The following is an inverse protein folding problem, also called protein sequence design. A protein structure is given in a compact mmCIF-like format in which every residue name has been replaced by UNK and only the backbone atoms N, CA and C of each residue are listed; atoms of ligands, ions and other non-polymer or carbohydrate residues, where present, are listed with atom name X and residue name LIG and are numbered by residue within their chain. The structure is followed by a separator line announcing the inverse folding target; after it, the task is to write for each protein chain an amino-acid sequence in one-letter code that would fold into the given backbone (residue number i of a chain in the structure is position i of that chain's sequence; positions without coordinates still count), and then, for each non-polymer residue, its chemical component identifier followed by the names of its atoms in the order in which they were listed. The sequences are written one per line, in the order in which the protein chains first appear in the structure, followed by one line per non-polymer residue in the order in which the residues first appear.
data_IF_224186167323
#
_entry.id   IF_224186167323
#
_cell.length_a   1.000
_cell.length_b   1.000
_cell.length_c   1.000
_cell.angle_alpha   90.00
_cell.angle_beta   90.00
_cell.angle_gamma   90.00
#
_symmetry.space_group_name_H-M   'P 1'
#
loop_
_entity.id
_entity.type
_entity.pdbx_description
1 polymer ?
#
# COMPACT_ATOMS: atom_id res chain seq x y z
N UNK A 1 -7.48 20.91 -26.14
CA UNK A 1 -6.75 20.74 -25.47
C UNK A 1 -7.46 20.83 -24.11
N UNK A 2 -7.13 19.30 -23.49
CA UNK A 2 -8.05 18.85 -21.94
C UNK A 2 -6.99 19.36 -21.04
N UNK A 3 -7.25 19.98 -20.21
CA UNK A 3 -7.06 20.66 -19.13
C UNK A 3 -7.01 19.70 -18.27
N UNK A 4 -6.03 18.91 -18.05
CA UNK A 4 -5.48 17.58 -16.77
C UNK A 4 -5.59 18.64 -15.60
N UNK A 5 -6.99 18.68 -14.59
CA UNK A 5 -6.72 18.97 -13.49
C UNK A 5 -6.03 18.76 -12.94
N UNK A 6 -5.30 19.70 -12.20
CA UNK A 6 -4.02 19.82 -11.25
C UNK A 6 -4.66 17.96 -10.57
N UNK A 7 -2.90 17.69 -9.72
CA UNK A 7 -3.70 16.63 -8.46
C UNK A 7 -4.11 16.70 -7.31
N UNK A 8 -4.90 16.09 -7.48
CA UNK A 8 -5.80 16.30 -5.84
C UNK A 8 -4.91 16.39 -4.90
N UNK A 9 -4.52 17.28 -4.08
CA UNK A 9 -3.96 17.26 -3.26
C UNK A 9 -4.22 15.92 -2.01
N UNK A 10 -3.39 15.08 -1.23
CA UNK A 10 -3.98 14.01 -0.57
C UNK A 10 -4.83 14.27 0.56
N UNK A 11 -5.14 15.17 1.08
CA UNK A 11 -6.36 16.04 1.37
C UNK A 11 -7.65 15.37 0.94
N UNK A 12 -7.41 15.01 -0.02
CA UNK A 12 -8.44 14.98 -1.07
C UNK A 12 -10.01 13.82 -1.36
N UNK A 13 -9.06 13.14 -0.74
CA UNK A 13 -9.77 11.51 -0.59
C UNK A 13 -10.69 11.21 0.43
N UNK A 14 -11.66 11.54 0.32
CA UNK A 14 -13.01 11.75 0.92
C UNK A 14 -12.62 10.62 2.10
N UNK A 15 -12.59 11.11 3.40
CA UNK A 15 -12.64 10.04 4.57
C UNK A 15 -14.22 9.65 4.57
N UNK A 16 -13.87 8.47 4.33
CA UNK A 16 -15.84 8.03 4.03
C UNK A 16 -16.20 7.50 5.11
N UNK A 17 -15.76 7.54 6.49
CA UNK A 17 -16.13 7.07 7.69
C UNK A 17 -16.65 8.83 8.10
N UNK A 18 -16.05 10.00 7.36
CA UNK A 18 -16.60 11.40 8.13
C UNK A 18 -17.66 11.90 6.60
N UNK A 19 -18.31 10.70 5.90
CA UNK A 19 -19.22 11.25 5.39
C UNK A 19 -20.39 11.31 5.73
N UNK A 20 -20.29 10.77 7.20
CA UNK A 20 -21.47 10.17 7.85
C UNK A 20 -22.53 9.26 7.82
N UNK A 21 -21.78 7.72 7.03
CA UNK A 21 -22.66 6.38 6.68
C UNK A 21 -22.77 5.96 7.81
N UNK A 22 -23.52 5.30 8.34
CA UNK A 22 -23.59 4.01 9.32
C UNK A 22 -23.06 2.99 8.80
N UNK A 23 -21.64 2.79 9.11
CA UNK A 23 -20.97 1.93 9.06
C UNK A 23 -20.56 0.95 10.51
N UNK A 24 -20.16 -0.21 10.97
CA UNK A 24 -20.07 -0.86 11.59
C UNK A 24 -18.52 -0.77 12.33
N UNK A 25 -18.24 0.11 12.70
CA UNK A 25 -16.72 0.31 13.44
C UNK A 25 -16.52 -1.41 13.86
N UNK A 26 -15.81 -1.82 13.61
CA UNK A 26 -15.32 -3.21 14.16
C UNK A 26 -14.39 -2.93 15.09
N UNK A 27 -14.75 -3.31 16.17
CA UNK A 27 -13.63 -2.49 17.75
C UNK A 27 -11.73 -2.76 17.05
N UNK A 28 -11.36 -1.92 17.82
CA UNK A 28 -9.79 -2.13 17.33
C UNK A 28 -8.95 -3.42 17.32
N UNK A 29 -8.29 -4.18 16.07
CA UNK A 29 -8.29 -5.06 15.84
C UNK A 29 -6.89 -5.05 16.28
N UNK A 30 -6.26 -6.23 16.84
CA UNK A 30 -5.05 -6.60 17.14
C UNK A 30 -3.77 -6.52 16.25
N UNK A 31 -2.55 -6.42 16.62
CA UNK A 31 -1.64 -6.64 15.27
C UNK A 31 -1.12 -8.36 14.95
N UNK A 32 -1.58 -8.63 13.61
CA UNK A 32 -1.48 -10.06 13.74
C UNK A 32 -2.89 -10.46 13.72
N UNK A 33 -4.26 -9.84 13.80
CA UNK A 33 -5.35 -10.39 13.59
C UNK A 33 -5.60 -10.66 11.89
N UNK A 34 -6.75 -11.24 11.62
CA UNK A 34 -7.34 -11.43 10.33
C UNK A 34 -8.19 -10.93 9.70
N UNK A 35 -8.21 -10.06 9.01
CA UNK A 35 -9.61 -9.27 8.94
C UNK A 35 -10.47 -10.05 7.76
N UNK A 36 -9.82 -10.85 6.66
CA UNK A 36 -10.19 -11.75 5.81
C UNK A 36 -9.69 -12.96 5.48
N UNK A 37 -9.92 -14.07 5.22
CA UNK A 37 -8.89 -14.99 4.41
C UNK A 37 -9.09 -15.09 2.89
N UNK A 38 -8.22 -15.39 2.41
CA UNK A 38 -8.53 -15.73 0.78
C UNK A 38 -9.80 -16.94 0.79
N UNK A 39 -10.64 -16.92 -0.32
CA UNK A 39 -11.80 -17.82 -0.47
C UNK A 39 -12.72 -17.10 0.62
N UNK A 40 -13.08 -16.71 1.73
CA UNK A 40 -14.02 -15.76 2.19
C UNK A 40 -15.18 -15.62 1.30
N UNK A 41 -16.32 -15.60 1.54
CA UNK A 41 -17.30 -15.18 0.88
C UNK A 41 -16.92 -13.09 0.84
N UNK A 42 -17.38 -12.81 -0.31
CA UNK A 42 -17.53 -11.34 -0.27
C UNK A 42 -18.45 -10.42 -0.08
N UNK A 43 -18.89 -9.72 1.20
CA UNK A 43 -19.74 -9.37 1.67
C UNK A 43 -19.75 -7.98 2.25
N UNK A 44 -18.03 -7.55 2.75
CA UNK A 44 -18.11 -6.58 2.67
C UNK A 44 -17.11 -5.37 2.62
N UNK A 45 -16.75 -4.34 2.41
CA UNK A 45 -15.95 -3.16 2.13
C UNK A 45 -15.52 -2.42 3.48
N UNK A 46 -13.86 -2.56 3.54
CA UNK A 46 -13.20 -1.87 4.61
C UNK A 46 -12.78 -0.65 4.20
N UNK A 47 -12.94 0.15 5.40
CA UNK A 47 -12.38 1.52 5.48
C UNK A 47 -11.21 1.39 6.61
N UNK A 48 -9.70 1.52 6.23
CA UNK A 48 -8.92 1.48 7.20
C UNK A 48 -8.52 3.22 7.65
N UNK A 49 -9.25 3.16 9.03
CA UNK A 49 -9.43 4.32 10.31
C UNK A 49 -7.93 4.57 10.68
N UNK A 50 -7.21 3.34 11.24
CA UNK A 50 -5.86 3.81 11.87
C UNK A 50 -4.98 2.60 11.86
N UNK A 51 -3.75 2.71 11.40
CA UNK A 51 -3.00 1.50 11.79
C UNK A 51 -2.62 0.98 10.34
N UNK A 52 -1.78 -0.46 9.66
CA UNK A 52 -1.40 -0.82 8.75
C UNK A 52 -2.21 -2.20 8.50
N UNK A 53 -2.31 -2.39 7.48
CA UNK A 53 -2.89 -3.98 6.97
C UNK A 53 -1.94 -4.52 5.71
N UNK A 54 -1.60 -5.59 5.75
CA UNK A 54 -0.95 -6.14 4.54
C UNK A 54 -2.06 -7.10 3.69
N UNK A 55 -2.23 -7.07 2.40
CA UNK A 55 -2.48 -7.86 1.96
C UNK A 55 -1.98 -9.38 1.01
N UNK A 56 -2.07 -10.12 1.17
CA UNK A 56 -1.35 -11.73 1.02
C UNK A 56 -1.78 -12.72 0.06
N UNK A 57 -1.27 -13.36 -0.50
CA UNK A 57 -2.01 -14.80 -1.28
C UNK A 57 -0.90 -15.74 -1.12
N UNK A 58 -1.64 -16.88 -0.59
CA UNK A 58 -0.51 -17.96 -0.67
C UNK A 58 -0.56 -19.14 -1.73
N UNK A 59 1.07 -19.17 -2.54
CA UNK A 59 1.43 -19.99 -3.27
C UNK A 59 0.66 -21.49 -2.85
N UNK A 60 0.52 -21.83 -4.45
CA UNK A 60 0.06 -23.78 -3.91
C UNK A 60 1.48 -24.17 -3.38
N UNK A 61 2.50 -23.59 -3.81
CA UNK A 61 3.83 -24.56 -3.32
C UNK A 61 3.87 -23.92 -1.81
N UNK A 62 3.35 -23.17 -1.07
CA UNK A 62 3.37 -23.14 0.71
C UNK A 62 4.14 -21.29 0.67
N UNK A 63 4.33 -21.05 0.12
CA UNK A 63 5.09 -19.65 -0.47
C UNK A 63 4.50 -17.97 -0.50
N UNK A 64 4.14 -17.54 0.35
CA UNK A 64 3.48 -16.15 0.45
C UNK A 64 3.93 -15.13 -0.89
N UNK A 65 3.03 -14.22 -1.11
CA UNK A 65 3.39 -13.38 -1.75
C UNK A 65 2.43 -12.06 -1.12
N UNK A 66 3.25 -11.16 -0.52
CA UNK A 66 2.39 -9.59 -0.33
C UNK A 66 2.33 -8.80 -1.21
N UNK A 67 1.07 -8.48 -1.73
CA UNK A 67 0.25 -7.74 -2.66
C UNK A 67 0.53 -6.52 -2.26
N UNK A 68 0.34 -6.23 -1.30
CA UNK A 68 0.68 -4.56 -0.37
C UNK A 68 0.37 -4.18 0.64
N UNK A 69 0.48 -3.66 1.10
CA UNK A 69 0.06 -2.93 2.57
C UNK A 69 -0.87 -1.36 2.12
N UNK A 70 -1.67 -1.61 3.44
CA UNK A 70 -2.55 -0.80 3.00
C UNK A 70 -2.58 0.42 4.37
N UNK A 71 -2.63 1.63 3.78
CA UNK A 71 -2.37 2.91 5.00
C UNK A 71 -3.80 3.53 5.57
N UNK A 72 -3.84 4.52 6.44
CA UNK A 72 -5.37 4.93 6.53
C UNK A 72 -5.46 5.83 5.62
N UNK A 73 -7.04 5.86 5.45
CA UNK A 73 -7.76 6.41 4.17
C UNK A 73 -7.87 5.57 3.01
N UNK A 74 -7.02 4.86 2.76
CA UNK A 74 -7.32 3.66 2.08
C UNK A 74 -8.83 2.76 2.28
N UNK A 75 -9.52 2.21 0.93
CA UNK A 75 -10.67 1.37 0.80
C UNK A 75 -10.27 0.11 0.39
N UNK A 76 -10.24 -0.49 0.86
CA UNK A 76 -10.02 -2.40 0.47
C UNK A 76 -11.65 -3.14 0.40
N UNK A 77 -11.72 -4.19 -0.47
CA UNK A 77 -12.28 -5.11 -0.46
C UNK A 77 -11.76 -6.66 -0.28
N UNK A 78 -12.31 -7.42 0.23
CA UNK A 78 -11.45 -8.83 -0.36
C UNK A 78 -11.62 -9.38 -1.57
N UNK A 79 -12.38 -9.19 -2.26
CA UNK A 79 -12.06 -9.33 -3.81
C UNK A 79 -11.09 -8.31 -4.35
N UNK A 80 -10.60 -7.08 -3.81
CA UNK A 80 -9.79 -6.25 -4.28
C UNK A 80 -10.28 -4.96 -4.26
N UNK A 81 -10.70 -4.79 -5.92
CA UNK A 81 -11.46 -3.18 -6.14
C UNK A 81 -13.02 -4.03 -7.07
N UNK A 82 -12.95 -5.31 -7.33
CA UNK A 82 -13.72 -5.79 -7.93
C UNK A 82 -15.17 -6.21 -7.17
N UNK A 83 -16.40 -4.95 -7.16
CA UNK A 83 -17.30 -5.06 -6.66
C UNK A 83 -18.32 -6.26 -7.34
N UNK A 84 -18.06 -7.28 -7.04
CA UNK A 84 -19.40 -8.26 -7.47
C UNK A 84 -19.72 -8.96 -6.70
N UNK A 85 -21.28 -9.57 -6.64
CA UNK A 85 -21.83 -9.86 -5.24
C UNK A 85 -21.69 -11.79 -5.75
N UNK A 86 -21.24 -12.15 -4.29
CA UNK A 86 -21.02 -13.83 -4.57
C UNK A 86 -19.56 -14.27 -5.02
N UNK A 87 -18.81 -13.58 -4.89
CA UNK A 87 -17.35 -13.42 -4.62
C UNK A 87 -17.07 -14.32 -3.94
N UNK A 88 -15.63 -15.17 -4.02
CA UNK A 88 -14.75 -15.12 -2.86
C UNK A 88 -13.16 -14.01 -3.05
N UNK A 89 -13.10 -13.73 -1.72
CA UNK A 89 -11.94 -13.48 -1.55
C UNK A 89 -10.58 -13.85 -2.42
N UNK A 90 -9.88 -12.76 -2.64
CA UNK A 90 -8.58 -12.80 -3.87
C UNK A 90 -7.18 -13.41 -2.93
N UNK A 91 -7.63 -12.63 -2.08
CA UNK A 91 -6.28 -12.53 -1.55
C UNK A 91 -6.27 -12.70 0.45
N UNK A 92 -5.77 -12.91 1.32
CA UNK A 92 -6.03 -12.36 2.72
C UNK A 92 -5.65 -11.06 3.14
N UNK A 93 -6.41 -10.87 4.17
CA UNK A 93 -6.15 -9.24 4.65
C UNK A 93 -5.50 -9.40 6.34
N UNK A 94 -4.73 -9.17 6.64
CA UNK A 94 -4.25 -8.86 8.31
C UNK A 94 -3.33 -7.74 8.95
N UNK A 95 -4.01 -7.56 9.96
CA UNK A 95 -3.14 -6.22 10.78
C UNK A 95 -1.62 -6.17 11.06
N UNK A 96 -1.52 -5.83 10.60
CA UNK A 96 0.51 -5.46 10.25
C UNK A 96 0.99 -4.88 11.86
N UNK A 97 -0.40 -3.95 12.24
CA UNK A 97 -0.41 -3.09 13.32
C UNK A 97 -1.20 -2.96 14.13
N UNK A 98 -1.76 -2.83 15.37
CA UNK A 98 -3.35 -2.59 15.36
C UNK A 98 -3.70 -2.08 15.05
N UNK A 99 -4.80 -1.87 14.40
CA UNK A 99 -5.90 -0.97 13.37
C UNK A 99 -7.14 -1.22 13.77
N UNK A 100 -7.57 0.06 13.32
CA UNK A 100 -9.24 0.33 13.36
C UNK A 100 -9.36 0.34 12.05
N UNK A 101 -10.81 -0.03 11.73
CA UNK A 101 -11.21 -0.30 10.51
C UNK A 101 -13.16 -0.24 10.83
N UNK A 102 -13.41 0.87 9.59
CA UNK A 102 -14.98 0.64 9.13
C UNK A 102 -15.15 -0.41 8.43
N UNK A 103 -16.62 -0.83 8.68
CA UNK A 103 -16.99 -2.12 7.47
C UNK A 103 -18.40 -1.64 7.16
N UNK A 104 -18.76 -1.76 6.28
CA UNK A 104 -19.64 -1.53 5.20
C UNK A 104 -20.02 -2.76 4.85
N UNK A 105 -21.82 -3.28 4.77
CA UNK A 105 -22.58 -4.38 3.66
C UNK A 105 -22.17 -3.49 2.26
N UNK A 106 -21.33 -4.87 1.27
CA UNK A 106 -21.53 -4.58 0.09
C UNK A 106 -22.98 -4.28 -0.95
N UNK A 107 -23.73 -4.85 -0.26
CA UNK A 107 -25.25 -4.78 -0.79
C UNK A 107 -25.58 -3.20 -0.43
N UNK A 108 -25.35 -2.38 0.61
CA UNK A 108 -25.57 -1.09 0.71
C UNK A 108 -25.50 -0.11 0.16
N UNK A 109 -23.75 -0.24 -0.83
CA UNK A 109 -22.53 0.45 -1.87
C UNK A 109 -23.14 0.74 -2.56
N UNK A 110 -24.17 0.08 -3.61
CA UNK A 110 -24.22 0.11 -4.83
C UNK A 110 -25.57 1.68 -4.84
N UNK A 111 -26.45 1.73 -3.59
CA UNK A 111 -27.21 2.50 -3.56
C UNK A 111 -26.69 3.63 -3.08
N UNK A 112 -25.47 3.60 -2.28
CA UNK A 112 -24.44 4.79 -1.99
C UNK A 112 -23.70 5.39 -3.35
N UNK A 113 -23.37 4.49 -3.84
CA UNK A 113 -22.27 5.32 -5.06
C UNK A 113 -23.85 5.78 -5.98
N UNK A 114 -24.66 5.42 -6.67
CA UNK A 114 -26.29 5.79 -7.62
C UNK A 114 -26.40 7.37 -6.20
N UNK A 115 -26.24 7.46 -5.37
CA UNK A 115 -26.75 8.15 -4.88
C UNK A 115 -25.84 9.25 -4.19
N UNK A 116 -24.29 8.97 -4.85
CA UNK A 116 -23.54 10.09 -4.22
C UNK A 116 -22.37 10.02 -5.59
N UNK A 117 -21.95 10.90 -6.38
CA UNK A 117 -21.20 10.71 -7.73
C UNK A 117 -19.91 11.18 -7.63
N UNK A 118 -19.43 12.02 -6.43
CA UNK A 118 -17.94 12.07 -5.87
C UNK A 118 -17.49 11.07 -5.38
N UNK A 119 -18.15 10.17 -4.77
CA UNK A 119 -17.77 8.46 -4.23
C UNK A 119 -17.01 7.70 -5.10
N UNK A 120 -18.03 8.06 -6.25
CA UNK A 120 -18.29 6.96 -7.47
C UNK A 120 -16.41 7.64 -7.92
N UNK A 121 -16.10 8.76 -8.15
CA UNK A 121 -15.10 9.55 -8.58
C UNK A 121 -13.93 8.98 -7.97
N UNK A 122 -14.55 9.17 -6.27
CA UNK A 122 -13.15 8.87 -5.58
C UNK A 122 -12.86 7.38 -5.60
N UNK A 123 -13.49 6.35 -6.03
CA UNK A 123 -13.40 4.88 -5.96
C UNK A 123 -12.72 4.51 -7.04
N UNK A 124 -13.00 5.55 -8.26
CA UNK A 124 -12.59 5.36 -9.63
C UNK A 124 -11.09 5.72 -9.59
N UNK A 125 -10.63 6.96 -8.96
CA UNK A 125 -9.61 7.59 -8.60
C UNK A 125 -8.63 5.88 -7.88
N UNK A 126 -8.92 5.80 -7.07
CA UNK A 126 -8.51 4.36 -6.18
C UNK A 126 -7.86 4.00 -6.77
N UNK A 127 -8.83 2.55 -7.78
CA UNK A 127 -9.08 2.21 -8.57
C UNK A 127 -8.05 2.47 -9.64
N UNK A 128 -7.89 3.74 -9.89
CA UNK A 128 -6.11 4.15 -11.03
C UNK A 128 -5.26 3.74 -10.19
N UNK A 129 -5.46 4.46 -9.31
CA UNK A 129 -3.92 4.79 -8.45
C UNK A 129 -3.35 2.87 -8.37
N UNK A 130 -4.41 2.23 -7.53
CA UNK A 130 -4.04 0.48 -7.81
C UNK A 130 -3.50 -0.01 -8.60
N UNK A 131 -4.23 0.62 -10.14
CA UNK A 131 -3.73 -0.30 -11.00
C UNK A 131 -2.26 0.13 -11.73
N UNK A 132 -2.05 1.30 -11.09
CA UNK A 132 -1.01 2.09 -11.60
C UNK A 132 0.14 1.53 -10.48
N UNK A 133 -0.02 1.30 -9.16
CA UNK A 133 1.06 0.65 -8.55
C UNK A 133 1.11 -0.73 -8.91
N UNK A 134 0.22 -1.13 -9.43
CA UNK A 134 0.50 -2.84 -9.89
C UNK A 134 1.43 -2.81 -11.30
N UNK A 135 1.15 -1.87 -11.97
CA UNK A 135 2.37 -1.80 -13.21
C UNK A 135 3.58 -1.61 -12.14
N UNK A 136 3.68 -0.53 -11.29
CA UNK A 136 4.77 -0.49 -11.09
C UNK A 136 5.69 -1.73 -10.50
N UNK A 137 4.82 -2.46 -9.71
CA UNK A 137 5.16 -3.54 -8.83
C UNK A 137 5.58 -4.81 -10.28
N UNK A 138 5.32 -4.51 -11.59
CA UNK A 138 5.72 -5.42 -12.74
C UNK A 138 6.87 -5.55 -12.99
N UNK A 139 7.03 -3.63 -13.06
CA UNK A 139 8.66 -3.29 -13.51
C UNK A 139 9.63 -3.60 -12.54
N UNK A 140 9.14 -3.30 -11.28
CA UNK A 140 9.86 -3.62 -9.94
C UNK A 140 10.36 -5.11 -10.35
N UNK A 141 9.51 -5.90 -9.95
CA UNK A 141 10.17 -7.52 -9.92
C UNK A 141 10.54 -7.97 -11.55
N UNK A 142 10.55 -7.23 -12.85
CA UNK A 142 10.85 -7.85 -14.42
C UNK A 142 12.38 -6.70 -14.30
N UNK A 143 12.59 -5.83 -13.72
CA UNK A 143 13.88 -5.35 -14.36
C UNK A 143 14.75 -4.88 -12.86
N UNK A 144 14.16 -4.18 -11.83
CA UNK A 144 15.67 -3.77 -10.71
C UNK A 144 16.17 -5.03 -10.25
N UNK A 145 17.04 -4.55 -9.77
CA UNK A 145 17.97 -5.28 -9.10
C UNK A 145 17.58 -5.40 -7.72
N UNK A 146 18.12 -6.42 -6.41
CA UNK A 146 17.51 -6.39 -5.40
C UNK A 146 17.74 -5.14 -4.57
N UNK A 147 18.80 -4.08 -4.80
CA UNK A 147 19.23 -2.91 -4.58
C UNK A 147 18.15 -1.75 -4.46
N UNK A 148 17.79 -1.70 -5.75
CA UNK A 148 17.11 -0.65 -6.56
C UNK A 148 15.67 -0.89 -5.67
N UNK A 149 15.39 -2.23 -5.86
CA UNK A 149 13.80 -3.05 -5.29
C UNK A 149 13.72 -1.73 -4.08
N UNK A 150 14.68 -2.44 -3.00
CA UNK A 150 14.89 -1.68 -1.98
C UNK A 150 14.37 -0.96 -1.69
N UNK A 151 15.69 0.23 -2.07
CA UNK A 151 15.12 1.87 -2.42
C UNK A 151 14.20 2.35 -2.62
N UNK A 152 13.55 1.75 -3.66
CA UNK A 152 12.25 2.14 -4.04
C UNK A 152 10.89 2.17 -3.11
N UNK A 153 11.37 0.75 -2.67
CA UNK A 153 9.95 0.69 -1.59
C UNK A 153 10.30 1.45 -0.02
N UNK A 154 11.56 2.07 -0.16
CA UNK A 154 11.91 3.10 1.36
C UNK A 154 11.17 4.47 1.22
N UNK A 155 11.50 4.82 -0.23
CA UNK A 155 11.25 6.03 -0.66
C UNK A 155 9.35 6.15 -0.97
N UNK A 156 9.06 5.17 -1.23
CA UNK A 156 7.53 5.14 -1.35
C UNK A 156 6.89 4.49 0.19
N UNK A 157 7.35 4.11 1.02
CA UNK A 157 6.98 4.33 2.31
C UNK A 157 7.42 5.85 2.76
N UNK A 158 8.36 6.27 3.03
CA UNK A 158 9.00 7.80 3.29
C UNK A 158 7.50 8.67 2.53
N UNK A 159 6.75 8.56 1.18
CA UNK A 159 6.05 9.15 0.45
C UNK A 159 4.61 8.68 1.53
N UNK A 160 4.51 7.31 1.30
CA UNK A 160 2.68 7.25 2.41
C UNK A 160 2.96 7.72 3.52
N UNK A 161 3.93 7.76 4.15
CA UNK A 161 3.82 8.56 5.88
C UNK A 161 3.98 9.53 5.53
N UNK A 162 3.87 10.77 4.51
CA UNK A 162 3.82 12.20 4.57
C UNK A 162 5.31 12.65 5.00
N UNK A 163 6.46 12.16 5.23
CA UNK A 163 7.60 11.82 5.61
C UNK A 163 8.44 13.50 5.68
N UNK A 164 8.89 14.33 5.95
CA UNK A 164 9.95 15.30 4.97
C UNK A 164 11.27 14.47 5.19
N UNK A 165 11.86 14.94 3.97
CA UNK A 165 13.41 14.94 4.21
C UNK A 165 14.15 14.61 5.07
N UNK A 166 14.77 13.39 5.72
CA UNK A 166 15.41 13.31 6.58
C UNK A 166 14.95 12.92 7.89
N UNK A 167 13.68 12.91 7.88
CA UNK A 167 13.16 12.65 9.10
C UNK A 167 12.70 10.52 9.12
N UNK A 168 12.95 10.30 10.26
CA UNK A 168 12.85 8.36 10.42
C UNK A 168 11.21 8.22 9.50
N UNK A 169 11.22 7.61 8.98
CA UNK A 169 10.40 6.78 8.17
C UNK A 169 9.67 5.27 9.12
N UNK A 170 8.65 4.54 9.79
CA UNK A 170 8.22 3.45 10.26
C UNK A 170 8.28 2.70 9.46
N UNK A 171 8.82 1.60 9.56
CA UNK A 171 8.34 -0.17 8.99
C UNK A 171 8.10 -0.75 10.25
N UNK A 172 6.41 -0.87 10.46
CA UNK A 172 6.07 -1.84 11.44
C UNK A 172 6.28 -3.35 10.57
N UNK A 173 6.85 -3.46 9.39
CA UNK A 173 6.28 -4.76 8.62
C UNK A 173 7.80 -5.00 8.86
N UNK A 174 7.71 -7.06 8.98
CA UNK A 174 8.72 -7.39 9.09
C UNK A 174 10.03 -7.15 7.90
N UNK A 175 11.23 -7.78 8.29
CA UNK A 175 12.07 -8.28 7.57
C UNK A 175 11.57 -9.23 6.18
N UNK A 176 10.71 -10.43 7.05
CA UNK A 176 10.20 -11.29 6.03
C UNK A 176 9.18 -10.72 4.83
N UNK A 177 7.88 -9.61 5.77
CA UNK A 177 7.13 -9.14 4.84
C UNK A 177 7.92 -8.20 3.59
N UNK A 178 8.84 -7.80 3.64
CA UNK A 178 9.27 -6.82 2.71
C UNK A 178 10.44 -7.68 2.13
N UNK A 179 10.98 -8.58 2.21
CA UNK A 179 11.11 -9.59 1.47
C UNK A 179 9.69 -10.22 0.53
N UNK A 180 8.91 -11.07 1.03
CA UNK A 180 7.58 -11.35 0.21
C UNK A 180 7.06 -10.85 -0.58
N UNK A 181 6.87 -8.81 -0.25
CA UNK A 181 6.85 -7.94 -0.56
C UNK A 181 7.32 -7.46 -2.69
N UNK A 182 8.86 -7.51 -1.99
CA UNK A 182 9.79 -7.11 -3.18
C UNK A 182 10.27 -8.95 -4.02
N UNK A 183 9.42 -9.95 -4.17
CA UNK A 183 10.11 -10.95 -4.28
C UNK A 183 11.75 -11.37 -4.25
N UNK A 184 12.07 -10.76 -3.18
CA UNK A 184 13.40 -11.00 -2.59
C UNK A 184 13.00 -12.59 -1.30
N UNK A 185 14.28 -12.40 -1.03
CA UNK A 185 15.08 -13.32 0.02
C UNK A 185 15.24 -12.49 1.56
N UNK A 186 14.54 -12.57 2.62
CA UNK A 186 15.12 -11.57 3.73
C UNK A 186 16.49 -11.69 4.05
N UNK A 187 17.47 -12.70 3.78
CA UNK A 187 18.87 -12.48 3.51
C UNK A 187 18.85 -11.63 2.91
N UNK A 188 18.84 -11.40 1.41
CA UNK A 188 18.95 -10.32 0.52
C UNK A 188 18.40 -9.04 0.98
N UNK A 189 17.03 -8.97 1.46
CA UNK A 189 16.68 -7.80 2.07
C UNK A 189 17.57 -6.88 2.99
N UNK A 190 18.39 -8.00 4.12
CA UNK A 190 19.17 -7.98 5.19
C UNK A 190 20.74 -7.39 5.28
N UNK A 191 21.00 -7.68 3.49
CA UNK A 191 22.50 -7.82 3.35
C UNK A 191 21.96 -6.55 2.54
N UNK A 192 21.00 -5.77 1.78
CA UNK A 192 20.77 -4.39 1.26
C UNK A 192 21.12 -3.53 2.12
N UNK A 193 20.25 -3.58 3.16
CA UNK A 193 19.74 -2.54 4.37
C UNK A 193 21.34 -2.22 5.17
N UNK A 194 22.01 -3.67 5.04
CA UNK A 194 23.77 -3.19 5.50
C UNK A 194 24.27 -2.66 4.80
N UNK A 195 23.96 -3.16 3.24
CA UNK A 195 24.79 -1.93 2.33
C UNK A 195 24.37 -0.50 2.38
N UNK A 196 23.39 -0.28 2.45
CA UNK A 196 22.66 1.17 2.28
C UNK A 196 23.33 1.86 3.94
N UNK A 197 23.17 1.00 4.83
CA UNK A 197 23.60 2.34 6.15
C UNK A 197 25.28 2.30 5.96
N UNK A 198 26.01 1.35 5.29
CA UNK A 198 27.34 1.21 5.38
C UNK A 198 28.22 2.53 4.79
N UNK A 199 26.84 2.71 3.11
CA UNK A 199 26.80 3.94 2.87
C UNK A 199 26.60 4.95 2.77
N UNK A 200 26.24 5.42 4.38
CA UNK A 200 25.25 6.56 4.95
C UNK A 200 24.20 6.92 3.53
N UNK A 201 23.54 6.14 3.31
CA UNK A 201 22.30 6.40 2.32
C UNK A 201 21.10 6.32 3.52
N UNK A 202 21.19 5.34 4.40
CA UNK A 202 20.20 5.50 5.34
C UNK A 202 20.77 5.44 7.08
N UNK A 203 20.08 5.58 7.59
CA UNK A 203 20.75 5.11 9.33
C UNK A 203 19.31 4.52 10.06
N UNK A 204 20.03 3.38 10.41
CA UNK A 204 18.78 2.78 11.47
C UNK A 204 18.19 3.09 12.89
N UNK A 205 17.25 3.63 13.07
CA UNK A 205 16.99 3.85 14.00
C UNK A 205 16.04 2.75 15.06
N UNK A 206 16.80 2.21 15.81
CA UNK A 206 16.12 0.44 16.51
C UNK A 206 15.66 -0.62 14.94
N UNK A 207 14.76 -1.46 15.32
CA UNK A 207 14.40 -2.27 14.16
C UNK A 207 13.35 -1.92 13.36
N UNK A 208 12.05 -0.78 13.60
CA UNK A 208 11.31 -0.50 12.99
C UNK A 208 11.64 0.81 12.09
N UNK A 209 12.72 1.73 12.83
CA UNK A 209 12.66 3.23 12.22
C UNK A 209 13.57 3.01 11.41
N UNK A 210 13.72 3.52 10.10
CA UNK A 210 14.77 4.23 9.23
C UNK A 210 14.72 5.54 8.42
N UNK A 211 15.70 5.99 9.12
CA UNK A 211 16.02 7.57 7.95
C UNK A 211 16.61 7.34 6.75
N UNK A 212 15.87 7.93 5.85
CA UNK A 212 16.65 7.92 4.80
C UNK A 212 17.90 9.28 4.68
N UNK A 213 18.96 9.22 4.73
CA UNK A 213 20.12 10.07 4.94
C UNK A 213 20.63 10.67 4.06
N UNK A 214 20.57 10.34 2.72
CA UNK A 214 20.61 10.83 1.43
C UNK A 214 19.41 10.62 0.36
N UNK A 215 18.41 11.50 0.75
CA UNK A 215 17.50 11.08 -0.68
C UNK A 215 18.01 11.21 -2.00
N UNK A 216 19.14 12.06 -2.29
CA UNK A 216 19.69 12.42 -3.83
C UNK A 216 19.95 11.26 -3.92
N UNK A 217 20.86 10.31 -2.97
CA UNK A 217 21.63 8.93 -3.56
C UNK A 217 20.43 7.93 -3.81
N UNK A 218 19.49 8.10 -3.04
CA UNK A 218 18.50 7.20 -2.79
C UNK A 218 17.54 6.75 -4.42
N UNK A 219 16.88 8.51 -4.69
CA UNK A 219 16.34 8.11 -6.14
C UNK A 219 17.04 7.77 -6.97
N UNK A 220 18.44 8.45 -6.98
CA UNK A 220 19.63 7.70 -8.02
C UNK A 220 19.24 6.50 -8.45
N UNK A 221 19.48 5.91 -7.21
CA UNK A 221 19.88 4.22 -7.09
C UNK A 221 18.76 3.77 -7.31
N UNK A 222 17.03 4.27 -7.58
CA UNK A 222 15.66 3.25 -7.65
C UNK A 222 15.63 4.11 -9.17
N UNK A 223 15.76 5.18 -9.48
CA UNK A 223 15.84 5.73 -10.93
C UNK A 223 16.65 5.18 -11.67
N UNK A 224 17.77 4.36 -11.45
CA UNK A 224 18.68 3.55 -12.85
C UNK A 224 17.28 2.49 -14.06
N UNK A 225 16.11 1.80 -13.16
CA UNK A 225 15.59 1.53 -13.34
C UNK A 225 14.16 1.98 -13.86
N UNK A 226 14.07 3.38 -13.98
CA UNK A 226 12.99 4.04 -13.48
C UNK A 226 12.92 4.89 -14.82
N UNK A 227 13.86 5.33 -15.37
CA UNK A 227 14.00 6.19 -16.91
C UNK A 227 13.86 5.39 -17.88
N UNK A 228 13.13 4.74 -18.09
CA UNK A 228 11.65 4.32 -19.30
C UNK A 228 10.83 4.38 -18.95
N UNK A 229 10.52 4.83 -18.48
CA UNK A 229 8.34 4.69 -18.19
C UNK A 229 7.49 5.87 -17.32
N UNK A 230 8.25 7.31 -17.21
CA UNK A 230 7.25 8.44 -16.95
C UNK A 230 7.85 10.16 -17.76
N UNK A 231 7.32 10.43 -19.24
CA UNK A 231 7.92 11.79 -18.87
C UNK A 231 7.35 12.80 -17.81
N UNK A 232 8.46 12.78 -17.62
CA UNK A 232 8.30 14.38 -16.34
C UNK A 232 7.79 15.08 -17.09
N UNK A 233 6.56 16.03 -16.71
CA UNK A 233 5.20 16.68 -17.41
C UNK A 233 6.72 18.30 -17.02
N UNK A 234 7.60 18.92 -17.90
CA UNK A 234 7.72 20.27 -17.83
C UNK A 234 6.70 21.11 -17.46
N UNK A 235 6.82 21.60 -15.83
CA UNK A 235 6.63 22.61 -15.93
C UNK A 235 6.96 23.74 -17.18
#
# INVERSE_FOLDING_TARGET
MLHVAAEPSRSTIANWSAAGEPGFRAGALEAGASLFIEGETVDKIYDLVSGIVRLSKMLPDGRRQILGFLFPGEIFTPSGFAISHGGCATCSADAVTAVEVVTHRLSSFDGLLASRPELTRSLLATAAKSLFMAQQQMLLLGRMSATERLVWFLLRMAEQQDVEAGEPIRLPMSRVDIADYLGLTMETVSRVFRWLRERNIIALKGATEIRIVDPGRARQIADCACSATMPRCRQ
#
